data_IF_355114109977
#
_entry.id   IF_355114109977
#
_cell.length_a   1.000
_cell.length_b   1.000
_cell.length_c   1.000
_cell.angle_alpha   90.00
_cell.angle_beta   90.00
_cell.angle_gamma   90.00
#
_symmetry.space_group_name_H-M   'P 1'
#
loop_
_entity.id
_entity.type
_entity.pdbx_description
1 polymer ?
#
# COMPACT_ATOMS: atom_id res chain seq x y z
N UNK A 1 1.80 32.01 -17.00
CA UNK A 1 1.44 31.25 -16.02
C UNK A 1 1.93 32.27 -14.53
N UNK A 2 1.78 32.23 -13.52
CA UNK A 2 2.13 32.35 -12.27
C UNK A 2 3.58 31.73 -11.52
N UNK A 3 4.50 32.35 -11.19
CA UNK A 3 5.52 31.56 -10.98
C UNK A 3 5.14 30.56 -9.80
N UNK A 4 5.40 29.43 -9.75
CA UNK A 4 4.85 28.91 -8.54
C UNK A 4 5.90 28.72 -7.45
N UNK A 5 6.78 29.29 -7.67
CA UNK A 5 8.15 29.98 -6.26
C UNK A 5 8.09 31.01 -5.70
N UNK A 6 7.00 31.52 -6.19
CA UNK A 6 6.24 33.18 -5.73
C UNK A 6 6.42 33.16 -4.16
N UNK A 7 6.60 33.88 -3.72
CA UNK A 7 6.29 33.90 -2.28
C UNK A 7 4.87 34.60 -2.08
N UNK A 8 3.86 33.87 -1.64
CA UNK A 8 2.77 34.25 -1.48
C UNK A 8 1.82 32.93 -2.54
N UNK A 9 2.35 32.04 -3.06
CA UNK A 9 1.76 31.09 -4.07
C UNK A 9 1.46 30.14 -2.58
N UNK A 10 0.42 29.46 -3.13
CA UNK A 10 0.27 28.01 -2.22
C UNK A 10 -0.53 27.06 -2.99
N UNK A 11 0.05 25.89 -2.54
CA UNK A 11 -1.01 24.84 -3.47
C UNK A 11 -1.18 23.83 -1.80
N UNK A 12 -1.89 23.33 -1.62
CA UNK A 12 -2.49 22.08 -0.66
C UNK A 12 -2.78 21.03 -1.67
N UNK A 13 -2.43 20.05 -0.93
CA UNK A 13 -2.97 18.46 -0.93
C UNK A 13 -3.33 18.01 0.22
N UNK A 14 -4.28 17.25 0.41
CA UNK A 14 -4.81 16.52 1.34
C UNK A 14 -4.39 15.01 1.12
N UNK A 15 -3.50 14.81 2.08
CA UNK A 15 -2.54 13.43 2.13
C UNK A 15 -3.19 12.25 2.80
N UNK A 16 -3.39 11.64 2.28
CA UNK A 16 -4.17 9.98 2.63
C UNK A 16 -3.40 9.20 2.20
N UNK A 17 -3.70 7.53 2.86
CA UNK A 17 -3.19 6.75 1.84
C UNK A 17 -3.60 6.47 0.69
N UNK A 18 -3.00 6.17 0.01
CA UNK A 18 -3.17 6.06 -1.51
C UNK A 18 -3.97 4.84 -2.62
N UNK A 19 -3.96 3.49 -1.02
CA UNK A 19 -4.76 2.39 -1.21
C UNK A 19 -4.26 2.11 -2.60
N UNK A 20 -3.31 1.46 -2.31
CA UNK A 20 -2.12 1.17 -3.95
C UNK A 20 -2.90 -0.38 -4.63
N UNK A 21 -2.92 -0.56 -5.85
CA UNK A 21 -3.93 -1.45 -6.65
C UNK A 21 -2.62 -2.74 -5.86
N UNK A 22 -1.66 -3.08 -6.01
CA UNK A 22 -0.69 -3.82 -5.36
C UNK A 22 0.24 -3.63 -4.09
N UNK A 23 -0.41 -3.20 -3.26
CA UNK A 23 0.35 -2.61 -2.00
C UNK A 23 1.05 -3.54 -1.22
N UNK A 24 2.70 -2.61 -0.89
CA UNK A 24 3.87 -3.06 -0.39
C UNK A 24 3.58 -3.31 1.17
N UNK A 25 2.54 -2.40 2.13
CA UNK A 25 2.23 -2.82 3.18
C UNK A 25 1.40 -3.83 3.83
N UNK A 26 0.69 -4.51 2.14
CA UNK A 26 -0.05 -6.00 2.53
C UNK A 26 1.30 -7.13 2.16
N UNK A 27 2.08 -7.03 1.38
CA UNK A 27 3.12 -7.74 1.02
C UNK A 27 4.12 -8.14 2.68
N UNK A 28 4.49 -7.14 2.59
CA UNK A 28 5.27 -6.99 3.71
C UNK A 28 4.90 -7.37 5.37
N UNK A 29 3.24 -7.61 5.38
CA UNK A 29 2.70 -8.16 6.79
C UNK A 29 2.98 -9.50 6.92
N UNK A 30 3.77 -10.39 7.75
CA UNK A 30 3.75 -11.29 7.82
C UNK A 30 2.78 -11.86 8.65
N UNK A 31 1.69 -11.32 9.21
CA UNK A 31 0.45 -11.96 9.62
C UNK A 31 -0.81 -11.56 9.18
N UNK A 32 -0.91 -11.16 7.74
CA UNK A 32 -2.06 -10.47 7.08
C UNK A 32 -2.96 -9.52 8.01
N UNK A 33 -2.60 -8.57 8.58
CA UNK A 33 -3.07 -8.05 9.02
C UNK A 33 -3.64 -6.30 8.49
N UNK A 34 -2.94 -6.50 7.28
CA UNK A 34 -3.45 -5.76 5.96
C UNK A 34 -3.56 -6.35 5.21
N UNK A 35 -4.61 -5.85 4.56
CA UNK A 35 -5.12 -6.47 3.36
C UNK A 35 -6.14 -5.77 2.27
N UNK A 36 -5.94 -5.96 0.80
CA UNK A 36 -6.40 -5.76 0.39
C UNK A 36 -8.01 -6.62 0.05
N UNK A 37 -8.52 -5.58 0.24
CA UNK A 37 -10.05 -6.03 0.12
C UNK A 37 -10.37 -6.05 -1.10
N UNK A 38 -11.71 -6.98 -1.66
CA UNK A 38 -12.37 -7.44 -3.07
C UNK A 38 -12.41 -5.98 -3.44
N UNK A 39 -13.46 -5.05 -3.11
CA UNK A 39 -13.82 -3.74 -2.69
C UNK A 39 -12.83 -2.83 -3.88
N UNK A 40 -11.43 -2.83 -3.24
CA UNK A 40 -10.30 -2.29 -3.81
C UNK A 40 -9.58 -1.73 -2.49
N UNK A 41 -10.38 -1.12 -1.31
CA UNK A 41 -9.42 -0.30 -0.40
C UNK A 41 -8.33 -1.45 0.25
N UNK A 42 -7.53 -0.95 0.66
CA UNK A 42 -6.03 -1.41 1.44
C UNK A 42 -7.12 -1.37 3.24
N UNK A 43 -7.32 -2.68 3.76
CA UNK A 43 -7.66 -2.71 5.14
C UNK A 43 -6.74 -3.19 5.93
N UNK A 44 -7.09 -3.43 7.50
CA UNK A 44 -6.81 -3.13 8.71
C UNK A 44 -7.43 -3.93 9.77
N UNK A 45 -6.81 -5.23 10.07
CA UNK A 45 -7.03 -6.09 10.84
C UNK A 45 -6.47 -6.02 12.06
N UNK A 46 -7.07 -5.37 12.90
CA UNK A 46 -6.03 -4.87 14.43
C UNK A 46 -6.05 -6.32 15.33
N UNK A 47 -6.63 -7.08 15.21
CA UNK A 47 -6.72 -8.57 16.09
C UNK A 47 -5.42 -9.30 15.44
N UNK A 48 -4.96 -9.05 14.42
CA UNK A 48 -4.00 -10.24 13.63
C UNK A 48 -2.57 -9.29 14.17
N UNK A 49 -2.51 -8.16 14.23
CA UNK A 49 -1.62 -7.08 14.37
C UNK A 49 -0.62 -7.08 15.62
N UNK A 50 0.27 -7.49 15.62
CA UNK A 50 1.16 -7.08 17.14
C UNK A 50 2.25 -6.18 16.59
N UNK A 51 2.25 -5.32 15.37
CA UNK A 51 2.91 -3.77 15.66
C UNK A 51 4.07 -4.09 15.49
N UNK A 52 4.64 -5.12 14.88
CA UNK A 52 6.11 -5.28 14.06
C UNK A 52 6.71 -3.89 13.24
N UNK A 53 5.46 -3.40 12.69
CA UNK A 53 5.95 -2.06 12.12
C UNK A 53 6.13 -2.11 10.70
N UNK A 54 6.82 -3.14 9.96
CA UNK A 54 7.43 -3.52 8.95
C UNK A 54 6.57 -2.66 7.33
N UNK A 55 5.02 -2.26 7.94
CA UNK A 55 3.98 -1.82 7.05
C UNK A 55 4.38 -0.29 6.76
N UNK A 56 5.09 0.21 7.73
CA UNK A 56 5.47 1.63 8.16
C UNK A 56 6.59 1.81 6.92
N UNK A 57 7.68 0.71 7.30
CA UNK A 57 9.15 0.93 6.18
C UNK A 57 8.39 0.51 4.51
N UNK A 58 7.66 -0.04 4.36
CA UNK A 58 7.46 -0.65 3.26
C UNK A 58 6.90 0.13 2.38
N UNK A 59 5.99 1.12 3.03
CA UNK A 59 5.29 1.97 2.31
C UNK A 59 5.75 3.25 1.95
N UNK A 60 5.89 3.33 0.55
CA UNK A 60 6.52 4.27 -0.03
C UNK A 60 5.91 5.71 0.25
N UNK A 61 4.36 5.79 0.80
CA UNK A 61 3.77 7.04 1.17
C UNK A 61 3.89 7.65 2.66
N UNK A 62 5.06 7.15 3.43
CA UNK A 62 4.89 6.54 4.62
C UNK A 62 3.49 7.07 5.20
N UNK A 63 2.25 6.30 5.11
CA UNK A 63 1.49 6.37 5.64
C UNK A 63 1.22 5.71 6.84
N UNK A 64 1.45 4.29 7.31
CA UNK A 64 1.04 4.03 8.41
C UNK A 64 1.83 4.65 9.48
N UNK A 65 0.70 4.98 10.86
CA UNK A 65 1.35 5.45 11.63
C UNK A 65 1.27 4.32 13.10
N UNK A 66 1.70 4.41 14.25
CA UNK A 66 1.97 3.70 15.23
C UNK A 66 1.10 4.39 15.98
N UNK A 67 1.04 3.90 17.42
CA UNK A 67 0.69 4.23 18.36
C UNK A 67 1.65 4.09 19.35
N UNK A 68 2.45 5.10 19.69
CA UNK A 68 3.72 4.53 20.37
C UNK A 68 3.68 4.84 22.10
N UNK A 69 2.78 5.19 22.76
CA UNK A 69 2.01 5.64 24.00
C UNK A 69 1.24 4.28 24.63
N UNK A 70 0.49 3.33 23.70
CA UNK A 70 -0.40 2.11 24.01
C UNK A 70 0.59 1.00 24.20
N UNK A 71 0.61 0.37 25.13
CA UNK A 71 1.18 -1.21 25.73
C UNK A 71 0.59 -2.03 24.29
N UNK A 72 -0.81 -1.79 23.82
CA UNK A 72 -1.55 -2.52 22.90
C UNK A 72 -1.32 -1.27 21.73
N UNK A 73 -0.83 -0.96 20.89
CA UNK A 73 -0.34 -0.58 19.86
C UNK A 73 -0.90 -0.91 18.51
N UNK A 74 -1.86 0.13 18.18
CA UNK A 74 -2.45 0.10 16.30
C UNK A 74 -1.84 0.56 15.79
N UNK A 75 -1.43 0.33 14.40
CA UNK A 75 -1.04 0.49 13.17
C UNK A 75 -2.46 0.94 12.66
N UNK A 76 -2.59 2.35 12.18
CA UNK A 76 -3.66 2.79 11.80
C UNK A 76 -3.31 3.52 10.49
N UNK A 77 -4.29 4.11 9.89
CA UNK A 77 -4.71 4.79 8.46
C UNK A 77 -5.49 5.02 7.88
N UNK A 78 -6.08 5.42 7.04
CA UNK A 78 -6.97 6.06 6.27
C UNK A 78 -7.33 4.46 5.49
N UNK A 79 -8.99 4.11 5.65
CA UNK A 79 -9.36 2.84 5.51
C UNK A 79 -10.22 3.28 4.64
N UNK A 80 -10.30 4.22 3.22
CA UNK A 80 -11.12 4.75 2.30
C UNK A 80 -12.96 4.87 3.02
N UNK A 81 -13.01 4.77 4.25
CA UNK A 81 -14.40 4.62 4.87
C UNK A 81 -14.69 3.49 4.94
N UNK A 82 -14.02 2.38 4.57
CA UNK A 82 -14.74 1.14 4.92
C UNK A 82 -14.18 0.47 6.29
N UNK A 83 -13.75 1.21 6.63
CA UNK A 83 -13.89 0.89 8.27
C UNK A 83 -12.48 0.06 8.94
N UNK A 84 -12.93 -0.36 10.20
CA UNK A 84 -11.82 -1.67 10.37
C UNK A 84 -12.51 -3.15 10.39
N UNK A 85 -11.65 -3.78 9.93
CA UNK A 85 -12.02 -5.66 9.92
C UNK A 85 -12.04 -6.02 11.42
N UNK A 86 -13.03 -6.32 12.01
CA UNK A 86 -13.64 -6.46 13.49
C UNK A 86 -13.32 -8.25 13.51
N UNK A 87 -13.13 -8.76 14.47
CA UNK A 87 -13.15 -10.63 14.60
C UNK A 87 -14.53 -10.74 13.59
N UNK A 88 -13.93 -11.80 13.02
CA UNK A 88 -15.38 -12.85 12.53
C UNK A 88 -15.71 -12.36 11.08
N UNK A 89 -15.12 -11.04 10.41
CA UNK A 89 -14.92 -10.67 9.26
C UNK A 89 -16.23 -9.43 9.16
N UNK A 90 -16.50 -9.00 9.89
CA UNK A 90 -17.45 -8.28 10.32
C UNK A 90 -17.02 -6.92 10.19
N UNK A 91 -17.53 -5.73 8.91
CA UNK A 91 -16.85 -4.72 8.68
C UNK A 91 -17.52 -3.95 9.79
N UNK A 92 -17.30 -2.97 10.72
CA UNK A 92 -17.96 -1.82 11.49
C UNK A 92 -18.52 -1.57 10.80
N UNK A 93 -20.28 -1.23 11.26
CA UNK A 93 -21.76 -0.34 11.17
C UNK A 93 -21.04 1.18 10.78
N UNK A 94 -20.04 1.32 11.00
CA UNK A 94 -19.12 2.74 10.29
C UNK A 94 -19.00 2.40 8.88
N UNK A 95 -19.02 1.09 7.88
CA UNK A 95 -18.50 0.91 6.53
C UNK A 95 -19.22 1.81 5.88
N UNK A 96 -19.10 3.02 5.14
CA UNK A 96 -19.51 3.56 4.80
C UNK A 96 -19.85 3.27 3.30
N UNK A 97 -18.72 2.51 2.50
CA UNK A 97 -18.92 2.37 1.36
C UNK A 97 -19.89 1.12 1.12
N UNK A 98 -19.99 0.24 1.98
CA UNK A 98 -21.22 -0.57 2.30
C UNK A 98 -22.85 -0.14 2.50
N UNK A 99 -22.31 0.91 2.54
CA UNK A 99 -24.02 1.28 2.89
C UNK A 99 -24.53 2.42 1.61
N UNK A 100 -23.23 2.20 0.55
CA UNK A 100 -23.21 2.90 -0.73
C UNK A 100 -23.41 4.22 -0.69
N UNK A 101 -22.54 4.80 0.64
CA UNK A 101 -21.83 6.18 0.71
C UNK A 101 -20.54 6.57 0.31
N UNK A 102 -20.37 7.89 -0.08
CA UNK A 102 -19.23 8.16 -0.22
C UNK A 102 -18.15 8.06 0.69
N UNK A 103 -16.69 8.55 0.71
CA UNK A 103 -15.78 8.84 1.61
C UNK A 103 -16.31 10.10 2.31
N UNK A 104 -16.30 9.93 3.80
CA UNK A 104 -16.81 11.01 5.04
C UNK A 104 -15.98 12.74 4.10
N UNK A 105 -14.81 12.48 3.94
CA UNK A 105 -14.02 13.62 3.25
C UNK A 105 -14.05 13.99 2.00
N UNK A 106 -14.76 13.02 1.63
CA UNK A 106 -15.30 13.76 -0.22
C UNK A 106 -16.35 14.38 0.07
N UNK A 107 -17.54 13.92 1.01
CA UNK A 107 -19.00 14.72 1.28
C UNK A 107 -18.66 15.84 2.22
N UNK A 108 -17.34 15.89 2.46
CA UNK A 108 -17.61 16.51 3.54
C UNK A 108 -16.64 18.03 2.83
N UNK A 109 -16.09 18.31 1.27
CA UNK A 109 -15.53 18.86 0.74
C UNK A 109 -16.31 19.79 -0.10
N UNK A 110 -16.21 21.12 0.68
CA UNK A 110 -17.12 22.21 0.35
C UNK A 110 -16.49 22.83 -1.55
N UNK A 111 -15.38 22.20 -1.79
CA UNK A 111 -15.19 22.69 -3.11
C UNK A 111 -15.19 22.18 -4.30
N UNK A 112 -15.29 20.71 -4.27
CA UNK A 112 -15.69 19.74 -4.86
C UNK A 112 -14.34 19.34 -5.45
N UNK A 113 -13.28 19.22 -4.68
CA UNK A 113 -11.60 19.23 -4.86
C UNK A 113 -12.03 17.98 -5.27
N UNK A 114 -12.41 16.74 -3.90
CA UNK A 114 -12.61 15.20 -4.00
C UNK A 114 -13.45 15.17 -4.50
N UNK A 115 -13.29 13.86 -5.43
CA UNK A 115 -14.39 13.13 -5.97
C UNK A 115 -14.32 11.47 -5.62
N UNK A 116 -15.20 10.79 -5.29
CA UNK A 116 -15.06 9.00 -5.62
C UNK A 116 -16.12 8.58 -6.70
N UNK A 117 -15.66 7.25 -6.51
CA UNK A 117 -16.53 6.29 -7.48
C UNK A 117 -15.85 5.11 -7.89
N UNK A 118 -15.77 4.35 -9.03
CA UNK A 118 -15.05 3.57 -9.23
C UNK A 118 -13.67 3.89 -10.13
N UNK A 119 -12.37 3.23 -10.22
CA UNK A 119 -11.69 4.14 -10.21
C UNK A 119 -11.17 4.46 -11.98
N UNK A 120 -11.80 3.46 -12.45
CA UNK A 120 -11.77 3.60 -14.06
C UNK A 120 -12.69 5.24 -14.59
N UNK A 121 -13.89 5.42 -13.80
CA UNK A 121 -14.61 6.35 -14.07
C UNK A 121 -13.88 7.65 -13.38
N UNK A 122 -13.04 7.40 -12.53
CA UNK A 122 -12.01 8.65 -11.46
C UNK A 122 -11.19 9.03 -12.57
N UNK A 123 -10.67 7.86 -13.01
CA UNK A 123 -9.52 8.26 -14.24
C UNK A 123 -9.50 8.92 -15.37
N UNK A 124 -11.16 8.16 -15.92
CA UNK A 124 -11.43 8.96 -16.81
C UNK A 124 -11.74 10.19 -16.68
N UNK A 125 -12.57 10.92 -15.98
CA UNK A 125 -12.49 12.00 -15.26
C UNK A 125 -11.29 13.06 -14.78
N UNK A 126 -10.47 12.91 -14.17
CA UNK A 126 -9.25 13.12 -14.45
C UNK A 126 -8.45 13.52 -15.73
N UNK A 127 -8.83 12.39 -16.42
CA UNK A 127 -7.71 12.64 -17.98
C UNK A 127 -8.85 13.73 -18.56
N UNK A 128 -9.84 13.80 -18.52
CA UNK A 128 -11.50 14.76 -19.19
C UNK A 128 -10.78 16.12 -18.58
N UNK A 129 -10.48 16.28 -16.97
CA UNK A 129 -10.17 17.33 -16.82
C UNK A 129 -8.61 18.11 -17.38
N UNK A 130 -7.73 16.88 -17.25
CA UNK A 130 -6.36 17.22 -17.90
C UNK A 130 -6.56 18.04 -19.29
N UNK A 131 -7.44 17.29 -19.97
CA UNK A 131 -7.21 17.70 -21.85
C UNK A 131 -8.29 19.09 -22.14
N UNK A 132 -9.16 19.19 -20.95
CA UNK A 132 -10.11 20.46 -21.19
C UNK A 132 -8.79 21.69 -20.76
N UNK A 133 -7.73 21.24 -20.51
CA UNK A 133 -7.12 22.54 -20.11
C UNK A 133 -5.66 22.34 -19.99
N UNK A 134 -4.41 21.92 -21.08
CA UNK A 134 -3.38 21.55 -21.66
C UNK A 134 -2.82 22.74 -20.63
N UNK A 135 -1.55 22.30 -20.20
CA UNK A 135 -0.40 22.98 -19.35
C UNK A 135 -1.26 23.11 -17.76
N UNK A 136 -1.97 23.28 -17.33
CA UNK A 136 -2.63 24.02 -16.33
C UNK A 136 -1.95 22.91 -15.04
N UNK A 137 -1.77 21.50 -15.52
CA UNK A 137 -1.61 20.38 -14.85
C UNK A 137 -0.11 20.32 -14.68
N UNK A 138 0.86 20.09 -13.63
CA UNK A 138 1.90 19.59 -13.88
C UNK A 138 2.10 18.19 -15.01
N UNK A 139 3.24 18.43 -15.95
CA UNK A 139 2.86 17.56 -16.77
C UNK A 139 1.80 16.70 -17.50
N UNK A 140 0.79 17.44 -17.43
CA UNK A 140 -0.43 16.65 -18.27
C UNK A 140 -1.09 15.32 -17.79
N UNK A 141 -0.25 15.34 -16.27
CA UNK A 141 -0.60 13.68 -16.00
C UNK A 141 -1.38 13.23 -14.78
N UNK A 142 -1.87 12.52 -14.35
CA UNK A 142 -2.39 11.68 -13.41
C UNK A 142 -1.57 11.24 -12.74
N UNK A 143 -1.53 11.72 -11.20
CA UNK A 143 -0.35 10.90 -10.40
C UNK A 143 -1.33 10.04 -9.55
N UNK A 144 -0.99 8.70 -9.46
CA UNK A 144 -1.47 7.22 -8.79
C UNK A 144 -2.02 6.50 -10.18
N UNK A 145 -2.07 6.92 -11.68
CA UNK A 145 -2.20 6.15 -12.36
C UNK A 145 -1.02 4.63 -12.66
N UNK A 146 0.14 5.13 -12.70
CA UNK A 146 0.89 4.25 -12.33
C UNK A 146 2.16 4.18 -11.60
N UNK A 147 1.92 5.15 -10.79
CA UNK A 147 2.68 4.83 -9.52
C UNK A 147 2.66 3.81 -9.00
N UNK A 148 3.95 3.00 -8.29
CA UNK A 148 4.06 1.56 -8.09
C UNK A 148 2.61 0.98 -8.45
N UNK A 149 2.42 0.25 -9.36
CA UNK A 149 1.63 -0.15 -10.03
C UNK A 149 -0.04 0.08 -10.05
N UNK A 150 -0.46 1.20 -9.69
CA UNK A 150 -1.13 2.05 -9.86
C UNK A 150 -1.77 1.95 -8.33
N UNK A 151 -2.81 3.39 -8.17
CA UNK A 151 -3.46 3.42 -6.93
C UNK A 151 -4.72 3.68 -7.06
N UNK A 152 -5.75 3.51 -6.16
CA UNK A 152 -7.16 4.14 -5.84
C UNK A 152 -7.20 5.69 -6.03
N UNK A 153 -6.30 6.19 -4.83
CA UNK A 153 -6.10 7.36 -5.01
C UNK A 153 -5.53 8.17 -5.94
N UNK A 154 -6.11 9.03 -7.04
CA UNK A 154 -5.45 10.00 -8.20
C UNK A 154 -5.39 11.24 -7.55
N UNK A 155 -4.22 12.12 -8.30
CA UNK A 155 -4.24 13.46 -8.12
C UNK A 155 -3.96 14.05 -9.14
N UNK A 156 -4.58 15.12 -9.08
CA UNK A 156 -3.74 16.46 -10.26
C UNK A 156 -3.04 17.42 -9.45
N UNK A 157 -2.43 18.15 -9.70
CA UNK A 157 -1.66 19.34 -9.43
C UNK A 157 -1.05 19.84 -10.32
N UNK A 158 -0.94 21.63 -10.00
CA UNK A 158 -0.58 22.37 -11.20
C UNK A 158 1.01 22.53 -10.85
N UNK A 159 1.82 22.36 -9.31
CA UNK A 159 2.92 22.06 -9.46
C UNK A 159 3.47 20.87 -9.26
N UNK A 160 4.71 20.60 -9.35
CA UNK A 160 5.47 19.37 -9.41
C UNK A 160 5.06 18.23 -8.18
N UNK A 161 4.54 17.76 -8.20
CA UNK A 161 4.33 16.41 -7.27
C UNK A 161 5.05 15.88 -5.82
N UNK A 162 6.39 16.28 -6.18
CA UNK A 162 7.56 16.51 -4.94
C UNK A 162 6.76 17.09 -4.11
N UNK A 163 6.56 18.56 -4.80
CA UNK A 163 6.63 19.58 -3.93
C UNK A 163 5.52 19.26 -2.98
N UNK A 164 4.56 18.97 -3.28
CA UNK A 164 3.15 18.27 -2.73
C UNK A 164 3.53 17.40 -1.53
N UNK A 165 4.75 16.56 -1.40
CA UNK A 165 5.41 15.50 -0.79
C UNK A 165 4.87 14.45 -1.61
N UNK A 166 4.96 13.92 -2.60
CA UNK A 166 4.35 12.70 -2.84
C UNK A 166 5.70 12.35 -3.33
N UNK A 167 6.31 11.04 -3.12
CA UNK A 167 7.59 10.51 -3.91
C UNK A 167 7.48 10.00 -5.61
N UNK A 168 8.63 10.42 -6.19
CA UNK A 168 8.67 10.05 -7.30
C UNK A 168 9.05 8.32 -7.38
N UNK A 169 8.16 7.85 -8.04
CA UNK A 169 7.85 6.34 -8.31
C UNK A 169 7.72 5.48 -9.73
N UNK A 170 8.10 4.41 -10.21
CA UNK A 170 8.02 3.54 -11.34
C UNK A 170 6.77 3.05 -11.17
N UNK A 171 6.63 2.79 -12.51
CA UNK A 171 5.22 2.06 -12.98
C UNK A 171 4.96 0.55 -12.64
N UNK A 172 6.03 -0.17 -11.91
CA UNK A 172 5.91 -1.45 -11.11
C UNK A 172 5.70 -1.37 -9.96
N UNK A 173 4.98 -2.64 -10.02
CA UNK A 173 4.24 -2.58 -8.06
C UNK A 173 5.59 -2.69 -7.29
N UNK A 174 5.85 -2.10 -6.14
CA UNK A 174 6.48 -2.44 -5.24
C UNK A 174 7.18 -4.37 -4.99
N UNK A 175 6.00 -4.54 -4.71
CA UNK A 175 6.17 -5.99 -4.33
C UNK A 175 6.56 -7.06 -5.13
N UNK A 176 6.59 -6.95 -6.39
CA UNK A 176 6.91 -7.45 -7.60
C UNK A 176 8.96 -7.27 -7.66
N UNK A 177 9.43 -6.32 -6.77
CA UNK A 177 11.04 -6.77 -6.68
C UNK A 177 11.11 -7.44 -5.77
N UNK A 178 10.42 -7.93 -4.53
CA UNK A 178 10.76 -8.82 -4.00
C UNK A 178 9.98 -10.47 -4.09
N UNK A 179 9.07 -10.43 -4.72
CA UNK A 179 8.35 -11.84 -5.63
C UNK A 179 9.19 -13.03 -5.70
N UNK A 180 10.16 -12.22 -6.94
CA UNK A 180 11.16 -13.45 -7.81
C UNK A 180 12.14 -13.97 -6.70
N UNK A 181 12.45 -13.36 -5.35
CA UNK A 181 13.18 -14.21 -4.20
C UNK A 181 12.47 -15.04 -3.22
N UNK A 182 11.21 -14.39 -3.05
CA UNK A 182 10.53 -14.91 -2.37
C UNK A 182 9.81 -16.44 -2.47
N UNK A 183 9.72 -16.29 -4.54
CA UNK A 183 9.12 -17.89 -4.46
C UNK A 183 10.48 -19.14 -4.62
N UNK A 184 11.61 -18.47 -4.18
CA UNK A 184 12.94 -19.30 -4.22
C UNK A 184 13.11 -19.64 -3.52
N UNK A 185 13.04 -18.95 -2.06
CA UNK A 185 12.71 -19.68 -0.52
C UNK A 185 12.46 -21.15 -0.18
N UNK A 186 10.92 -21.93 -0.56
CA UNK A 186 10.71 -22.99 -0.34
C UNK A 186 12.06 -23.78 -1.27
N UNK A 187 12.69 -23.18 -2.29
CA UNK A 187 13.33 -24.21 -3.10
C UNK A 187 14.55 -24.27 -2.44
N UNK A 188 15.08 -23.35 -2.09
CA UNK A 188 16.43 -23.11 -1.36
C UNK A 188 16.23 -23.98 -0.06
N UNK A 189 15.17 -23.74 1.02
CA UNK A 189 14.88 -24.31 2.02
C UNK A 189 14.93 -25.52 1.91
N UNK A 190 14.30 -26.62 0.86
CA UNK A 190 14.38 -27.96 0.54
C UNK A 190 15.52 -28.01 0.09
N UNK A 191 16.50 -27.67 -0.88
CA UNK A 191 17.59 -27.73 -0.85
C UNK A 191 19.13 -27.68 0.07
N UNK A 192 18.80 -26.45 0.63
CA UNK A 192 20.01 -27.04 1.92
C UNK A 192 19.49 -28.35 3.23
N UNK A 193 18.18 -28.35 3.37
CA UNK A 193 17.85 -29.50 4.09
C UNK A 193 17.89 -30.98 3.93
N UNK A 194 17.72 -30.80 2.40
CA UNK A 194 18.52 -32.24 1.07
C UNK A 194 20.04 -32.58 1.75
N UNK A 195 20.26 -31.72 1.51
CA UNK A 195 21.70 -31.42 1.16
C UNK A 195 22.61 -32.01 3.16
N UNK A 196 22.02 -31.18 3.99
CA UNK A 196 22.38 -31.36 5.65
C UNK A 196 21.58 -33.07 5.77
N UNK A 197 20.44 -33.26 5.44
CA UNK A 197 20.12 -34.79 5.85
C UNK A 197 20.99 -36.06 5.24
N UNK A 198 21.36 -35.30 3.95
CA UNK A 198 22.47 -36.17 2.80
C UNK A 198 23.70 -36.58 3.78
N UNK A 199 24.59 -35.27 4.15
CA UNK A 199 25.24 -35.14 4.87
C UNK A 199 25.77 -35.70 6.48
N UNK A 200 23.84 -35.82 7.05
CA UNK A 200 23.81 -36.08 8.04
C UNK A 200 23.93 -38.05 7.94
N UNK A 201 23.56 -38.46 7.04
CA UNK A 201 23.42 -39.72 6.45
C UNK A 201 24.56 -40.88 6.26
N UNK A 202 25.37 -40.00 5.66
CA UNK A 202 26.30 -40.23 4.79
C UNK A 202 27.68 -40.59 6.34
N UNK A 203 27.19 -39.60 6.95
CA UNK A 203 28.37 -39.68 8.63
C UNK A 203 27.78 -40.81 9.04
N UNK A 204 26.70 -40.51 9.57
CA UNK A 204 26.41 -41.80 10.61
C UNK A 204 26.45 -43.23 10.07
N UNK A 205 26.41 -43.48 8.41
CA UNK A 205 26.84 -44.81 8.05
C UNK A 205 28.05 -44.83 7.96
N UNK A 206 29.12 -44.15 7.93
CA UNK A 206 30.51 -43.56 8.10
C UNK A 206 30.92 -44.57 9.80
N UNK A 207 30.29 -43.88 10.87
CA UNK A 207 30.73 -43.87 11.88
C UNK A 207 29.75 -45.24 12.15
N UNK A 208 28.96 -45.56 12.01
CA UNK A 208 28.63 -47.68 12.35
C UNK A 208 29.08 -48.11 12.12
N UNK A 209 29.72 -48.06 10.65
CA UNK A 209 30.66 -48.95 10.09
C UNK A 209 31.99 -48.50 10.84
N UNK A 210 32.63 -48.08 11.40
CA UNK A 210 33.75 -48.12 12.10
C UNK A 210 33.67 -47.86 13.63
N UNK A 211 32.57 -48.74 13.89
CA UNK A 211 32.67 -49.02 15.24
C UNK A 211 32.13 -50.95 15.36
N UNK A 212 31.86 -51.70 13.89
CA UNK A 212 31.62 -52.99 13.75
C UNK A 212 33.34 -53.41 13.36
N UNK A 213 33.83 -52.86 13.50
CA UNK A 213 35.53 -53.10 12.54
C UNK A 213 36.59 -52.79 13.79
#
# INVERSE_FOLDING_TARGET
AEDPDAIGNFSFIKRNCMHCLDPACVSACTVGAMQKSPEGPVIYDANRCFGCRYCMVACPYDVPRYQWGSTTPLVQKCTFCSGYVQPEGVVDGKNRLAQGMGPACVEACPTGALSWGPREEILEKAHTRVKAAPGKYYEDRVYGEHEAGGTLQLVLSHVPFAKLGLPTLGPQPLPSLTDPLNWAVPGIILGVGGLMSAIYVTRSHAEHKGEED
#
